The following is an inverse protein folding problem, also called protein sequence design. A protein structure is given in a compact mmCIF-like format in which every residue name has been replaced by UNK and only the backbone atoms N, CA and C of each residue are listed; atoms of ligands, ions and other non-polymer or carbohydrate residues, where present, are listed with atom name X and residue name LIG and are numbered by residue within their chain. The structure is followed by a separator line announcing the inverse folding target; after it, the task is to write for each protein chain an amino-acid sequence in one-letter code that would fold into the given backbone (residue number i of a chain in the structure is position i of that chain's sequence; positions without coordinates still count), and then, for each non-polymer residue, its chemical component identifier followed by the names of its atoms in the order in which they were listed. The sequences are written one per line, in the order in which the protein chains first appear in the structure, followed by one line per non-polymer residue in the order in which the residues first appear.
data_IF_577905159442
#
_entry.id   IF_577905159442
#
_cell.length_a   1.000
_cell.length_b   1.000
_cell.length_c   1.000
_cell.angle_alpha   90.00
_cell.angle_beta   90.00
_cell.angle_gamma   90.00
#
_symmetry.space_group_name_H-M   'P 1'
#
loop_
_entity.id
_entity.type
_entity.pdbx_description
1 polymer ?
#
# COMPACT_ATOMS: atom_id res chain seq x y z
N UNK A 1 8.32 21.51 40.01
CA UNK A 1 8.82 22.97 38.50
C UNK A 1 9.09 22.03 37.38
N UNK A 2 7.48 21.63 36.45
CA UNK A 2 7.80 21.18 35.45
C UNK A 2 8.25 21.87 34.07
N UNK A 3 9.34 22.03 33.71
CA UNK A 3 9.51 21.79 32.53
C UNK A 3 8.74 20.98 31.18
N UNK A 4 8.28 22.18 30.45
CA UNK A 4 7.23 21.51 29.36
C UNK A 4 8.41 22.12 28.25
N UNK A 5 8.60 20.75 27.38
CA UNK A 5 9.39 20.77 26.42
C UNK A 5 8.24 21.16 25.41
N UNK A 6 8.66 22.56 24.22
CA UNK A 6 8.28 22.89 23.30
C UNK A 6 8.65 22.19 22.20
N UNK A 7 8.29 21.49 21.72
CA UNK A 7 8.61 20.82 20.49
C UNK A 7 7.88 21.91 18.95
N UNK A 8 8.64 22.90 18.58
CA UNK A 8 8.31 23.58 17.22
C UNK A 8 8.38 22.37 16.13
N UNK A 9 7.13 21.91 16.03
CA UNK A 9 6.98 21.54 13.97
C UNK A 9 7.18 22.70 13.52
N UNK A 10 8.16 23.55 12.56
CA UNK A 10 8.19 23.44 11.02
C UNK A 10 7.46 22.96 9.96
N UNK A 11 6.07 22.98 9.66
CA UNK A 11 5.90 21.99 8.68
C UNK A 11 6.14 22.98 7.12
N UNK A 12 6.76 22.24 6.50
CA UNK A 12 7.26 22.85 5.27
C UNK A 12 6.21 22.20 4.63
N UNK A 13 5.38 23.70 3.59
CA UNK A 13 4.29 22.83 2.97
C UNK A 13 5.12 22.99 1.75
N UNK A 14 5.56 21.27 1.32
CA UNK A 14 5.50 21.35 -0.26
C UNK A 14 4.75 21.62 -1.31
N UNK A 15 5.02 22.55 -1.79
CA UNK A 15 4.71 23.15 -3.06
C UNK A 15 4.62 22.39 -4.11
N UNK A 16 3.54 21.25 -4.71
CA UNK A 16 4.08 20.70 -5.68
C UNK A 16 3.39 21.41 -7.00
N UNK A 17 4.61 21.77 -7.55
CA UNK A 17 4.38 22.86 -8.91
C UNK A 17 4.16 21.85 -9.83
N UNK A 18 2.54 21.89 -9.80
CA UNK A 18 1.97 21.60 -11.44
C UNK A 18 1.92 22.74 -12.11
N UNK A 19 2.91 22.26 -13.18
CA UNK A 19 3.18 23.12 -14.68
C UNK A 19 1.75 23.48 -15.19
N UNK A 20 1.80 24.97 -15.15
CA UNK A 20 0.88 26.11 -15.60
C UNK A 20 0.62 25.88 -17.15
N UNK A 21 -0.40 25.45 -17.76
CA UNK A 21 -1.35 25.21 -18.69
C UNK A 21 -2.30 25.85 -19.22
N UNK A 22 -3.14 26.74 -18.03
CA UNK A 22 -3.60 28.16 -17.89
C UNK A 22 -3.19 29.35 -17.04
N UNK A 23 -2.97 30.24 -17.49
CA UNK A 23 -2.87 31.75 -16.49
C UNK A 23 -3.71 31.59 -15.60
N UNK A 24 -3.12 31.86 -14.18
CA UNK A 24 -4.39 31.79 -13.06
C UNK A 24 -2.74 32.28 -12.09
N UNK A 25 -2.91 33.39 -11.85
CA UNK A 25 -1.62 34.38 -10.27
C UNK A 25 -2.18 33.12 -8.86
N UNK A 26 -1.11 32.68 -8.53
CA UNK A 26 -1.28 32.40 -7.27
C UNK A 26 -0.69 33.26 -6.62
N UNK A 27 -1.63 33.64 -5.39
CA UNK A 27 -2.04 34.24 -3.90
C UNK A 27 -1.16 33.67 -2.70
N UNK A 28 -0.01 33.55 -2.59
CA UNK A 28 0.70 33.22 -1.49
C UNK A 28 -0.07 33.29 -0.70
N UNK A 29 -0.70 32.57 0.46
CA UNK A 29 -1.03 32.73 1.90
C UNK A 29 -0.08 33.03 2.72
N UNK A 30 0.69 33.35 3.76
CA UNK A 30 1.44 33.22 4.72
C UNK A 30 0.30 32.82 5.84
N UNK A 31 0.62 31.62 6.25
CA UNK A 31 -0.18 30.67 7.26
C UNK A 31 1.26 31.11 9.05
N UNK A 32 0.69 32.29 9.60
CA UNK A 32 1.57 32.60 10.88
C UNK A 32 1.35 31.05 11.92
N UNK A 33 2.37 31.01 12.48
CA UNK A 33 2.66 29.48 13.17
C UNK A 33 1.80 29.81 14.53
N UNK A 34 1.12 29.34 15.13
CA UNK A 34 0.11 29.35 15.82
C UNK A 34 0.59 27.82 16.43
N UNK A 35 1.10 27.55 17.97
CA UNK A 35 1.24 26.02 18.27
C UNK A 35 -0.21 25.53 18.76
N UNK A 36 0.12 24.31 17.51
CA UNK A 36 -1.26 23.09 17.98
C UNK A 36 -1.56 22.03 19.09
N UNK A 37 -2.16 22.49 19.54
CA UNK A 37 -2.34 21.21 21.09
C UNK A 37 -2.82 20.20 20.06
N UNK A 38 -1.88 19.10 20.09
CA UNK A 38 -1.99 17.40 20.08
C UNK A 38 -3.07 16.87 20.05
N UNK A 39 -3.43 17.34 20.73
CA UNK A 39 -5.43 16.60 21.55
C UNK A 39 -6.29 17.00 21.11
N UNK A 40 -6.31 17.74 20.20
CA UNK A 40 -7.63 18.60 19.18
C UNK A 40 -7.22 18.56 17.58
N UNK A 41 -6.23 17.70 17.34
CA UNK A 41 -6.08 17.97 15.73
C UNK A 41 -6.55 17.28 14.48
N UNK A 42 -7.38 16.44 15.29
CA UNK A 42 -8.53 15.05 14.21
C UNK A 42 -9.15 16.11 13.89
N UNK A 43 -9.91 17.07 14.62
CA UNK A 43 -11.38 17.88 14.09
C UNK A 43 -11.29 18.82 13.23
N UNK A 44 -10.29 20.15 13.97
CA UNK A 44 -10.02 21.15 13.46
C UNK A 44 -8.87 20.96 11.90
N UNK A 45 -8.18 20.19 11.73
CA UNK A 45 -7.46 19.98 10.66
C UNK A 45 -8.57 19.60 9.03
N UNK A 46 -9.47 18.38 9.64
CA UNK A 46 -10.66 17.94 8.80
C UNK A 46 -11.03 19.47 8.48
N UNK A 47 -11.76 20.14 9.30
CA UNK A 47 -12.60 21.40 9.23
C UNK A 47 -11.73 22.43 8.50
N UNK A 48 -10.75 22.43 8.64
CA UNK A 48 -9.82 23.58 7.97
C UNK A 48 -10.02 23.19 6.55
N UNK A 49 -9.32 22.18 6.32
CA UNK A 49 -9.44 21.66 5.27
C UNK A 49 -10.71 21.53 4.35
N UNK A 50 -11.66 21.12 5.50
CA UNK A 50 -13.23 21.25 4.54
C UNK A 50 -13.55 22.99 4.17
N UNK A 51 -12.99 23.91 5.45
CA UNK A 51 -13.22 25.29 5.05
C UNK A 51 -12.08 25.62 4.37
N UNK A 52 -11.29 25.32 3.91
CA UNK A 52 -10.43 26.23 2.55
C UNK A 52 -10.80 25.79 0.88
N UNK A 53 -12.13 27.29 1.19
CA UNK A 53 -13.12 27.11 0.26
C UNK A 53 -12.37 26.86 -1.53
N UNK A 54 -12.33 25.60 -2.27
CA UNK A 54 -12.12 25.95 -3.40
C UNK A 54 -11.47 24.88 -4.02
N UNK A 55 -10.51 23.74 -2.68
CA UNK A 55 -9.78 22.65 -3.42
C UNK A 55 -10.59 21.82 -3.68
N UNK A 56 -12.52 21.70 -4.05
CA UNK A 56 -12.79 20.51 -4.30
C UNK A 56 -11.99 19.72 -5.41
N UNK A 57 -11.06 18.90 -4.60
CA UNK A 57 -10.31 17.61 -5.43
C UNK A 57 -11.80 17.11 -5.71
N UNK A 58 -11.81 17.37 -7.14
CA UNK A 58 -13.24 16.47 -7.58
C UNK A 58 -12.40 14.79 -7.96
N UNK A 59 -11.79 14.07 -6.94
CA UNK A 59 -11.29 12.96 -7.62
C UNK A 59 -12.56 12.04 -7.49
N UNK A 60 -12.00 11.78 -8.45
CA UNK A 60 -13.69 10.57 -9.55
C UNK A 60 -13.76 10.24 -8.54
N UNK A 61 -15.18 10.27 -8.20
CA UNK A 61 -15.52 9.35 -6.93
C UNK A 61 -15.70 7.54 -8.11
N UNK A 62 -14.53 7.16 -8.33
CA UNK A 62 -14.75 5.79 -8.40
C UNK A 62 -14.50 5.07 -6.89
N UNK A 63 -15.89 4.68 -5.79
CA UNK A 63 -16.38 4.43 -5.35
C UNK A 63 -16.12 2.58 -5.88
N UNK A 64 -14.92 1.65 -4.90
CA UNK A 64 -14.79 0.18 -5.29
C UNK A 64 -16.33 0.12 -4.90
N UNK A 65 -17.13 -0.81 -5.95
CA UNK A 65 -18.32 -0.76 -5.91
C UNK A 65 -18.55 -2.32 -5.51
N UNK A 66 -19.69 -2.18 -3.86
CA UNK A 66 -19.46 -3.59 -3.17
C UNK A 66 -20.44 -4.18 -3.83
N UNK A 67 -21.32 -3.34 -4.86
CA UNK A 67 -22.03 -4.26 -5.47
C UNK A 67 -21.42 -4.35 -7.23
N UNK A 68 -20.95 -6.30 -7.11
CA UNK A 68 -20.30 -5.94 -8.62
C UNK A 68 -21.21 -6.76 -9.35
N UNK A 69 -21.85 -7.04 -9.15
CA UNK A 69 -23.02 -7.97 -10.11
C UNK A 69 -23.28 -6.75 -11.53
N UNK A 70 -22.96 -5.59 -11.76
CA UNK A 70 -23.22 -4.72 -12.72
C UNK A 70 -21.36 -5.07 -13.46
N UNK A 71 -20.72 -4.85 -13.16
CA UNK A 71 -19.38 -5.26 -13.53
C UNK A 71 -18.92 -6.38 -14.27
N UNK A 72 -19.73 -7.62 -13.15
CA UNK A 72 -19.41 -9.46 -13.66
C UNK A 72 -20.45 -9.01 -14.90
N UNK A 73 -21.79 -8.53 -15.46
CA UNK A 73 -22.56 -8.97 -16.12
C UNK A 73 -21.93 -7.76 -17.33
N UNK A 74 -20.75 -6.89 -17.54
CA UNK A 74 -20.55 -6.04 -18.42
C UNK A 74 -19.86 -7.15 -19.70
N UNK A 75 -19.85 -7.83 -19.40
CA UNK A 75 -18.87 -8.83 -20.49
C UNK A 75 -17.49 -8.24 -20.91
N UNK A 76 -16.99 -8.10 -19.92
CA UNK A 76 -15.30 -8.22 -19.23
C UNK A 76 -15.11 -9.91 -18.89
N UNK A 77 -14.13 -10.12 -18.61
CA UNK A 77 -13.26 -11.07 -17.94
C UNK A 77 -13.97 -11.18 -17.09
N UNK A 78 -13.96 -11.43 -16.00
CA UNK A 78 -14.13 -11.61 -14.27
C UNK A 78 -13.07 -12.84 -13.94
N UNK A 79 -11.98 -12.01 -12.95
CA UNK A 79 -11.00 -12.97 -12.33
C UNK A 79 -11.27 -12.98 -10.89
N UNK A 80 -11.63 -13.69 -10.19
CA UNK A 80 -11.85 -14.04 -8.74
C UNK A 80 -10.53 -14.54 -7.93
N UNK A 81 -10.17 -13.37 -7.02
CA UNK A 81 -9.13 -13.92 -6.06
C UNK A 81 -10.06 -14.30 -4.62
N UNK A 82 -9.39 -15.15 -3.63
CA UNK A 82 -10.19 -15.40 -2.51
C UNK A 82 -8.79 -14.93 -0.94
N UNK A 83 -8.84 -14.26 -0.66
CA UNK A 83 -7.82 -14.10 0.44
C UNK A 83 -8.32 -14.18 1.74
N UNK A 84 -7.94 -14.76 2.78
CA UNK A 84 -7.61 -14.71 4.12
C UNK A 84 -6.73 -13.66 4.65
N UNK A 85 -7.43 -12.68 5.57
CA UNK A 85 -6.48 -12.09 6.56
C UNK A 85 -6.72 -12.97 8.13
N UNK A 86 -5.41 -12.75 8.28
CA UNK A 86 -5.05 -13.78 9.46
C UNK A 86 -3.93 -13.37 10.12
N UNK A 87 -3.45 -13.91 11.36
CA UNK A 87 -2.11 -13.56 12.12
C UNK A 87 -1.56 -15.00 12.22
N UNK A 88 -0.20 -15.43 11.56
CA UNK A 88 0.17 -16.68 11.90
C UNK A 88 1.41 -16.61 12.67
N UNK A 89 2.42 -17.45 13.01
CA UNK A 89 3.72 -17.51 13.30
C UNK A 89 4.44 -17.73 12.32
N UNK A 90 5.57 -16.98 11.98
CA UNK A 90 6.31 -17.42 10.62
C UNK A 90 7.86 -17.22 11.05
N UNK A 91 8.30 -18.51 10.68
CA UNK A 91 10.04 -18.47 10.87
C UNK A 91 11.05 -16.93 10.18
N UNK A 92 11.93 -16.03 10.49
CA UNK A 92 12.71 -16.03 10.37
C UNK A 92 14.11 -16.41 10.80
N UNK A 93 15.09 -15.99 10.48
CA UNK A 93 16.50 -16.67 10.17
C UNK A 93 17.41 -17.15 12.06
N UNK A 94 17.91 -17.57 12.50
CA UNK A 94 18.60 -17.72 13.76
C UNK A 94 17.06 -18.94 14.48
N UNK A 95 16.50 -19.73 14.15
CA UNK A 95 15.55 -20.64 14.24
C UNK A 95 14.31 -19.77 15.13
N UNK A 96 14.39 -18.34 14.97
CA UNK A 96 13.50 -17.67 15.72
C UNK A 96 12.03 -17.63 14.91
N UNK A 97 10.83 -17.08 15.55
CA UNK A 97 9.94 -16.55 14.59
C UNK A 97 9.29 -15.22 14.89
N UNK A 98 8.67 -15.03 14.29
CA UNK A 98 7.80 -13.56 14.80
C UNK A 98 6.15 -13.98 14.54
N UNK A 99 4.83 -12.73 15.06
CA UNK A 99 4.05 -12.64 14.70
C UNK A 99 3.78 -12.01 13.62
N UNK A 100 3.24 -12.76 11.80
CA UNK A 100 3.44 -12.08 10.94
C UNK A 100 1.40 -11.92 10.47
N UNK A 101 1.03 -10.64 10.62
CA UNK A 101 -0.36 -10.33 9.99
C UNK A 101 -0.26 -10.90 8.51
N UNK A 102 -1.25 -11.45 7.90
CA UNK A 102 -0.79 -12.30 6.35
C UNK A 102 -2.29 -12.09 5.73
N UNK A 103 -2.01 -12.50 4.47
CA UNK A 103 -3.42 -12.59 3.41
C UNK A 103 -2.51 -14.22 2.89
N UNK A 104 -3.56 -14.58 3.07
CA UNK A 104 -3.38 -16.29 2.86
C UNK A 104 -2.26 -17.21 3.13
N UNK A 105 -2.12 -16.90 4.98
CA UNK A 105 -0.86 -17.36 5.70
C UNK A 105 0.42 -17.59 5.22
N UNK A 106 0.49 -16.36 4.16
CA UNK A 106 2.31 -16.12 3.46
C UNK A 106 3.06 -15.03 3.44
N UNK A 107 3.76 -14.75 3.57
CA UNK A 107 4.36 -13.28 3.39
C UNK A 107 5.60 -13.18 2.29
N UNK A 108 5.37 -12.40 1.31
CA UNK A 108 4.11 -11.54 0.83
C UNK A 108 2.98 -12.64 0.88
N UNK A 109 1.59 -12.13 0.43
CA UNK A 109 0.43 -12.44 0.39
C UNK A 109 0.89 -12.42 -1.27
N UNK A 110 -0.25 -13.66 -1.80
CA UNK A 110 -0.63 -14.11 -2.96
C UNK A 110 -0.30 -13.17 -4.18
N UNK A 111 0.75 -13.38 -5.42
CA UNK A 111 0.58 -12.81 -6.40
C UNK A 111 -0.20 -12.58 -6.78
N UNK A 112 -0.97 -11.52 -7.03
CA UNK A 112 -2.62 -11.36 -8.16
C UNK A 112 -2.25 -10.88 -9.82
N UNK A 113 -2.65 -11.53 -10.21
CA UNK A 113 -2.55 -11.50 -11.94
C UNK A 113 -3.71 -11.33 -12.60
N UNK A 114 -4.19 -10.18 -13.67
CA UNK A 114 -4.77 -9.92 -14.69
C UNK A 114 -4.69 -9.43 -15.69
N UNK A 115 -5.21 -9.22 -16.67
CA UNK A 115 -5.26 -8.77 -17.87
C UNK A 115 -5.83 -7.09 -17.70
N UNK A 116 -5.25 -5.87 -18.70
CA UNK A 116 -5.68 -4.59 -18.52
C UNK A 116 -7.40 -4.58 -19.00
N UNK A 117 -8.52 -4.30 -18.38
CA UNK A 117 -9.70 -4.35 -18.43
C UNK A 117 -10.32 -5.31 -18.34
N UNK A 118 -9.93 -6.36 -17.46
CA UNK A 118 -10.17 -7.37 -16.64
C UNK A 118 -11.00 -6.80 -15.45
N UNK A 119 -11.98 -7.47 -15.03
CA UNK A 119 -12.92 -7.09 -13.61
C UNK A 119 -11.95 -7.75 -12.58
N UNK A 120 -11.53 -7.64 -11.62
CA UNK A 120 -11.19 -8.09 -10.52
C UNK A 120 -12.26 -8.09 -9.38
N UNK A 121 -12.54 -9.20 -9.54
CA UNK A 121 -13.63 -9.81 -8.13
C UNK A 121 -12.72 -10.08 -7.02
N UNK A 122 -12.41 -9.34 -6.01
CA UNK A 122 -11.75 -9.60 -4.47
C UNK A 122 -12.43 -10.23 -3.33
N UNK A 123 -12.57 -11.50 -2.56
CA UNK A 123 -13.34 -12.01 -1.81
C UNK A 123 -11.93 -11.58 -0.02
N UNK A 124 -12.20 -10.94 0.47
CA UNK A 124 -11.37 -10.97 1.84
C UNK A 124 -12.11 -11.41 2.82
N UNK A 125 -12.27 -12.95 3.61
CA UNK A 125 -12.44 -13.70 4.67
C UNK A 125 -11.47 -13.53 6.10
N UNK A 126 -11.95 -12.56 6.57
CA UNK A 126 -11.58 -13.17 8.44
C UNK A 126 -12.22 -13.76 9.13
N UNK A 127 -11.14 -14.66 9.22
CA UNK A 127 -11.50 -16.24 10.31
C UNK A 127 -12.00 -15.57 11.81
N UNK A 128 -12.81 -16.21 12.73
CA UNK A 128 -13.35 -15.90 13.48
C UNK A 128 -12.72 -15.76 15.12
N UNK A 129 -11.56 -16.66 15.10
CA UNK A 129 -10.66 -16.71 15.81
C UNK A 129 -9.08 -15.52 15.68
N UNK A 130 -9.62 -14.64 14.40
CA UNK A 130 -8.88 -13.98 14.50
C UNK A 130 -8.53 -12.41 15.33
N UNK A 131 -8.11 -11.90 16.29
CA UNK A 131 -8.47 -11.17 17.23
C UNK A 131 -8.30 -9.82 16.71
N UNK A 132 -7.88 -9.18 15.56
CA UNK A 132 -8.33 -7.89 14.89
C UNK A 132 -9.15 -7.88 13.41
N UNK A 133 -9.85 -6.96 13.28
CA UNK A 133 -10.58 -6.66 11.53
C UNK A 133 -8.97 -6.47 11.03
N UNK A 134 -9.60 -6.65 9.48
CA UNK A 134 -8.17 -6.07 8.55
C UNK A 134 -9.01 -5.82 7.47
N UNK A 135 -8.55 -4.48 6.75
CA UNK A 135 -9.23 -4.24 5.42
C UNK A 135 -7.77 -4.60 3.95
N UNK A 136 -8.16 -3.93 2.54
CA UNK A 136 -7.29 -3.99 1.76
C UNK A 136 -7.41 -2.85 1.15
N UNK A 137 -6.32 -2.27 0.80
CA UNK A 137 -6.20 -1.43 0.02
C UNK A 137 -5.58 -1.76 -1.49
N UNK A 138 -6.06 -1.83 -2.52
CA UNK A 138 -5.93 -2.36 -4.00
C UNK A 138 -5.27 -1.41 -4.54
N UNK A 139 -4.25 -0.95 -4.85
CA UNK A 139 -3.64 0.11 -5.80
C UNK A 139 -3.52 0.00 -7.39
N UNK A 140 -4.20 -1.30 -7.92
CA UNK A 140 -4.56 -1.65 -9.40
C UNK A 140 -5.42 -0.91 -9.36
N UNK A 141 -6.72 -0.98 -8.49
CA UNK A 141 -8.22 -0.11 -8.60
C UNK A 141 -7.96 1.21 -8.86
N UNK A 142 -6.89 1.68 -8.86
CA UNK A 142 -6.89 3.40 -8.44
C UNK A 142 -7.55 3.81 -7.41
N UNK A 143 -8.46 3.31 -6.94
CA UNK A 143 -9.81 3.50 -6.04
C UNK A 143 -8.91 4.02 -4.57
N UNK A 144 -9.27 4.77 -3.51
CA UNK A 144 -9.11 5.33 -2.57
C UNK A 144 -9.14 3.97 -1.52
N UNK A 145 -8.22 3.66 -0.42
CA UNK A 145 -8.15 2.43 0.51
C UNK A 145 -9.55 2.85 1.18
N UNK A 146 -9.74 4.43 1.85
CA UNK A 146 -11.10 4.62 2.45
C UNK A 146 -12.60 4.15 1.72
N UNK A 147 -12.05 3.31 0.43
CA UNK A 147 -13.54 3.48 -0.17
C UNK A 147 -14.15 1.71 -0.06
N UNK A 148 -12.70 1.31 0.27
CA UNK A 148 -13.18 -0.72 0.89
C UNK A 148 -12.91 -0.63 2.64
N UNK A 149 -13.89 -1.42 2.42
CA UNK A 149 -14.36 -1.35 4.31
C UNK A 149 -13.61 -2.44 4.66
N UNK A 150 -13.38 -2.23 5.76
CA UNK A 150 -12.95 -2.94 7.20
C UNK A 150 -13.44 -4.38 7.40
N UNK A 151 -13.15 -5.51 7.15
CA UNK A 151 -13.69 -6.33 7.92
C UNK A 151 -13.37 -7.29 9.06
N UNK A 152 -14.21 -7.36 10.18
CA UNK A 152 -14.27 -7.99 11.09
C UNK A 152 -14.15 -9.45 11.26
N UNK A 153 -13.55 -10.09 12.54
CA UNK A 153 -13.47 -11.27 12.83
C UNK A 153 -15.18 -11.72 12.52
N UNK A 154 -14.26 -13.22 11.91
CA UNK A 154 -16.27 -14.01 11.72
C UNK A 154 -16.69 -13.27 9.89
N UNK A 155 -16.25 -12.30 9.59
CA UNK A 155 -16.81 -11.75 8.47
C UNK A 155 -15.67 -11.77 6.96
N UNK A 156 -16.65 -11.83 5.89
CA UNK A 156 -16.29 -11.62 4.58
C UNK A 156 -16.67 -10.50 3.77
N UNK A 157 -16.11 -9.60 2.97
CA UNK A 157 -16.13 -8.48 2.08
C UNK A 157 -16.06 -9.52 0.90
N UNK A 158 -16.70 -8.55 -0.48
CA UNK A 158 -16.46 -8.81 -1.44
C UNK A 158 -16.22 -7.36 -2.25
N UNK A 159 -15.01 -7.55 -2.84
CA UNK A 159 -14.62 -5.81 -3.67
C UNK A 159 -14.55 -5.97 -5.03
N UNK A 160 -14.73 -5.50 -6.16
CA UNK A 160 -14.83 -5.27 -7.45
C UNK A 160 -14.41 -4.03 -8.28
N UNK A 161 -13.41 -4.07 -9.08
CA UNK A 161 -12.90 -3.20 -10.11
C UNK A 161 -12.24 -3.65 -11.10
N UNK A 162 -12.70 -2.16 -11.76
CA UNK A 162 -11.79 -2.75 -13.49
C UNK A 162 -10.35 -2.51 -13.26
N UNK A 163 -9.37 -3.22 -13.91
CA UNK A 163 -7.68 -2.97 -13.84
C UNK A 163 -7.85 -2.64 -15.21
N UNK A 164 -7.91 -1.09 -14.99
CA UNK A 164 -7.74 -0.08 -16.14
C UNK A 164 -6.23 0.24 -16.10
N UNK A 165 -5.44 -0.09 -15.73
CA UNK A 165 -3.72 0.76 -15.98
C UNK A 165 -3.02 -0.61 -15.94
N UNK A 166 -2.51 -0.77 -16.92
CA UNK A 166 -1.13 -1.94 -16.94
C UNK A 166 -0.09 -1.74 -16.25
N UNK A 167 0.55 -2.11 -15.07
CA UNK A 167 1.96 -2.18 -14.49
C UNK A 167 1.76 -2.93 -13.33
N UNK A 168 2.69 -2.73 -12.49
CA UNK A 168 2.78 -3.64 -11.28
C UNK A 168 2.88 -2.98 -10.06
N UNK A 169 1.70 -3.62 -9.33
CA UNK A 169 0.84 -2.48 -7.93
C UNK A 169 1.01 -2.94 -6.46
N UNK A 170 0.90 -2.41 -5.71
CA UNK A 170 0.82 -3.07 -4.58
C UNK A 170 -0.08 -3.38 -3.95
N UNK A 171 -0.90 -3.77 -3.17
CA UNK A 171 -2.03 -3.85 -2.23
C UNK A 171 -1.10 -4.56 -1.03
N UNK A 172 -2.21 -3.95 0.45
CA UNK A 172 -2.08 -4.02 1.72
C UNK A 172 -2.91 -4.41 2.35
N UNK A 173 -3.06 -4.44 3.52
CA UNK A 173 -4.03 -3.83 4.87
C UNK A 173 -3.75 -2.61 4.80
N UNK A 174 -5.59 -2.32 4.97
CA UNK A 174 -5.29 -1.08 5.58
C UNK A 174 -5.86 -0.46 7.11
N UNK A 175 -5.69 -1.26 7.72
CA UNK A 175 -5.73 -1.73 8.91
C UNK A 175 -7.13 -1.31 9.05
N UNK A 176 -7.47 -1.61 10.56
CA UNK A 176 -8.87 -1.29 10.75
C UNK A 176 -9.61 0.01 10.67
N UNK A 177 -10.18 0.57 9.39
CA UNK A 177 -10.53 1.86 9.35
C UNK A 177 -9.37 2.79 9.54
N UNK A 178 -8.15 2.32 8.64
CA UNK A 178 -7.10 2.90 8.34
C UNK A 178 -5.87 3.31 9.92
N UNK A 179 -6.74 2.71 10.88
CA UNK A 179 -5.56 2.82 12.02
C UNK A 179 -4.77 1.37 12.15
N UNK A 180 -3.46 1.88 12.37
CA UNK A 180 -2.76 0.57 12.56
C UNK A 180 -2.25 -0.14 11.71
N UNK A 181 -2.65 0.63 10.43
CA UNK A 181 -2.40 0.68 8.91
C UNK A 181 -0.38 -0.07 8.54
N UNK A 182 0.60 0.80 9.58
CA UNK A 182 1.62 0.55 9.41
C UNK A 182 2.09 -0.97 10.17
N UNK A 183 1.15 -1.09 11.35
CA UNK A 183 1.51 -2.47 11.94
C UNK A 183 1.62 -3.56 11.14
N UNK A 184 0.23 -3.51 10.45
CA UNK A 184 -0.46 -4.69 9.92
C UNK A 184 0.53 -4.56 8.43
N UNK A 185 0.88 -3.87 7.67
CA UNK A 185 2.03 -4.08 6.78
C UNK A 185 3.27 -4.09 6.95
N UNK A 186 3.53 -3.82 7.99
CA UNK A 186 5.25 -4.07 8.39
C UNK A 186 4.95 -5.35 8.71
N UNK A 187 4.33 -6.05 9.71
CA UNK A 187 4.14 -7.28 9.85
C UNK A 187 4.07 -8.24 9.11
N UNK A 188 3.61 -7.70 7.40
CA UNK A 188 3.66 -8.75 6.29
C UNK A 188 2.29 -8.86 5.77
N UNK A 189 1.04 -8.06 6.12
CA UNK A 189 0.29 -7.86 4.92
C UNK A 189 0.41 -6.95 3.97
N UNK A 190 0.72 -7.52 3.16
CA UNK A 190 1.41 -7.04 1.40
C UNK A 190 1.40 -8.12 0.48
N UNK A 191 1.01 -7.61 -0.55
CA UNK A 191 1.75 -8.16 -1.92
C UNK A 191 1.32 -7.51 -3.36
N UNK A 192 1.53 -8.06 -4.56
CA UNK A 192 1.82 -7.21 -5.50
C UNK A 192 0.74 -7.59 -6.37
N UNK A 193 0.17 -6.93 -7.24
CA UNK A 193 -0.86 -7.12 -8.37
C UNK A 193 -0.14 -6.84 -9.56
N UNK A 194 0.06 -7.64 -10.24
CA UNK A 194 0.05 -7.62 -11.94
C UNK A 194 -0.96 -7.62 -12.89
N UNK A 195 -0.91 -6.54 -13.93
CA UNK A 195 -1.78 -6.27 -14.34
C UNK A 195 -1.17 -6.22 -16.07
N UNK A 196 -1.42 -7.29 -16.44
CA UNK A 196 -0.40 -7.18 -18.18
C UNK A 196 -1.12 -6.25 -19.26
N UNK A 197 -0.61 -5.61 -20.21
CA UNK A 197 -1.26 -4.90 -20.98
C UNK A 197 -2.00 -5.85 -21.79
N UNK A 198 -3.14 -4.89 -22.38
CA UNK A 198 -4.50 -6.01 -23.02
C UNK A 198 -3.62 -6.70 -24.27
N UNK A 199 -2.79 -5.56 -25.19
CA UNK A 199 -1.73 -6.17 -26.24
C UNK A 199 -0.65 -7.13 -25.84
N UNK A 200 -0.24 -7.29 -24.54
CA UNK A 200 1.00 -7.99 -24.30
C UNK A 200 1.61 -7.28 -24.25
N UNK A 201 3.26 -7.64 -24.26
CA UNK A 201 4.29 -6.89 -24.01
C UNK A 201 4.47 -6.90 -25.37
N UNK A 202 5.10 -5.96 -26.01
CA UNK A 202 5.87 -5.84 -27.65
C UNK A 202 7.68 -5.55 -27.43
N UNK A 203 7.87 -4.43 -26.23
CA UNK A 203 9.55 -5.23 -25.89
C UNK A 203 9.85 -4.55 -24.83
N UNK A 204 11.05 -4.81 -24.39
CA UNK A 204 11.77 -4.20 -22.82
C UNK A 204 12.47 -3.31 -22.96
N UNK A 205 12.47 -2.38 -22.31
CA UNK A 205 13.17 -1.22 -22.01
C UNK A 205 14.13 -1.27 -21.20
N UNK A 206 15.73 -2.06 -21.24
CA UNK A 206 16.79 -1.28 -20.43
C UNK A 206 17.16 0.25 -20.18
N UNK A 207 16.70 0.51 -19.52
CA UNK A 207 17.57 1.73 -19.33
C UNK A 207 19.18 2.16 -17.98
N UNK A 208 19.93 3.09 -18.75
CA UNK A 208 21.15 3.09 -17.84
C UNK A 208 21.23 4.30 -18.19
N UNK A 209 21.43 5.09 -16.74
CA UNK A 209 22.12 6.74 -16.52
C UNK A 209 23.54 6.38 -16.74
N UNK A 210 24.29 7.37 -17.78
CA UNK A 210 25.65 7.24 -17.74
C UNK A 210 26.39 7.91 -16.81
N UNK A 211 27.93 7.98 -16.80
CA UNK A 211 28.07 8.64 -15.30
C UNK A 211 28.18 10.35 -15.83
N UNK A 212 27.78 10.60 -17.38
CA UNK A 212 27.70 12.24 -17.33
C UNK A 212 26.29 12.08 -17.39
N UNK A 213 25.01 11.46 -16.71
CA UNK A 213 23.80 12.02 -16.42
C UNK A 213 22.31 11.59 -17.58
N UNK A 214 23.19 11.48 -18.97
CA UNK A 214 22.92 11.00 -20.53
C UNK A 214 22.09 9.95 -19.90
N UNK A 215 20.29 9.17 -20.62
CA UNK A 215 19.60 8.11 -20.48
C UNK A 215 20.16 7.23 -21.66
N UNK A 216 20.92 6.38 -21.57
CA UNK A 216 20.54 5.13 -22.46
C UNK A 216 19.54 4.23 -22.95
N UNK A 217 18.81 4.02 -23.18
CA UNK A 217 17.67 3.29 -23.64
C UNK A 217 18.11 2.08 -24.48
N UNK A 218 17.87 1.11 -24.13
CA UNK A 218 17.75 -0.50 -25.02
C UNK A 218 16.74 -0.95 -25.03
N UNK A 219 15.58 -1.48 -25.86
CA UNK A 219 14.70 -1.64 -26.59
C UNK A 219 15.15 -3.23 -26.94
N UNK A 220 14.33 -4.55 -26.55
CA UNK A 220 14.70 -6.26 -26.67
C UNK A 220 13.56 -6.18 -27.37
N UNK A 221 13.25 -7.48 -27.88
CA UNK A 221 11.99 -8.12 -27.42
C UNK A 221 12.00 -8.90 -25.97
N UNK A 222 10.09 -9.04 -26.22
CA UNK A 222 9.46 -9.36 -25.14
C UNK A 222 9.55 -10.81 -24.61
N UNK A 223 11.20 -11.69 -24.45
CA UNK A 223 11.32 -12.54 -23.96
C UNK A 223 12.26 -12.43 -22.86
N UNK A 224 11.86 -12.42 -21.71
CA UNK A 224 12.62 -12.82 -20.61
C UNK A 224 11.77 -13.55 -19.54
N UNK A 225 12.60 -14.04 -18.73
CA UNK A 225 12.31 -14.73 -17.16
C UNK A 225 11.91 -13.20 -16.46
N UNK A 226 10.72 -14.00 -15.96
CA UNK A 226 9.85 -12.85 -14.72
C UNK A 226 10.70 -13.18 -13.46
N UNK A 227 11.21 -12.53 -12.46
CA UNK A 227 11.51 -12.61 -11.10
C UNK A 227 10.65 -11.46 -9.96
N UNK A 228 10.20 -12.29 -9.65
CA UNK A 228 8.99 -10.83 -8.75
C UNK A 228 9.69 -10.76 -7.20
N UNK A 229 10.24 -9.69 -6.58
CA UNK A 229 11.09 -9.60 -5.83
C UNK A 229 10.29 -8.39 -4.92
N UNK A 230 9.79 -8.79 -3.88
CA UNK A 230 9.04 -8.06 -2.48
C UNK A 230 9.94 -7.71 -1.40
N UNK A 231 10.66 -6.91 -1.10
CA UNK A 231 11.39 -6.64 0.04
C UNK A 231 10.64 -5.62 0.90
N UNK A 232 11.04 -5.86 2.16
CA UNK A 232 10.30 -5.24 3.74
C UNK A 232 11.10 -5.56 5.03
N UNK A 233 11.01 -4.79 5.55
CA UNK A 233 11.23 -3.99 7.08
C UNK A 233 10.90 -4.81 8.08
N UNK A 234 11.28 -5.57 8.96
CA UNK A 234 10.85 -6.03 9.84
C UNK A 234 10.91 -5.82 11.12
N UNK A 235 9.98 -4.98 12.03
CA UNK A 235 10.57 -4.02 13.58
C UNK A 235 9.94 -5.10 14.42
N UNK A 236 10.48 -6.04 14.96
CA UNK A 236 10.36 -6.96 15.89
C UNK A 236 10.85 -6.97 17.31
N UNK A 237 9.85 -6.93 18.77
CA UNK A 237 10.54 -7.59 19.57
C UNK A 237 11.17 -8.28 19.85
N UNK A 238 11.78 -8.81 21.21
CA UNK A 238 12.26 -10.07 21.37
C UNK A 238 11.26 -10.93 21.23
N UNK A 239 10.12 -10.74 21.43
CA UNK A 239 9.28 -12.00 21.48
C UNK A 239 8.70 -11.99 20.12
N UNK A 240 8.83 -11.59 19.23
CA UNK A 240 9.01 -11.49 17.45
C UNK A 240 7.36 -10.76 17.57
N UNK A 241 6.87 -9.70 18.30
CA UNK A 241 5.60 -9.13 17.98
C UNK A 241 6.19 -7.74 16.90
N UNK A 242 5.41 -6.48 16.55
CA UNK A 242 5.55 -5.40 15.79
C UNK A 242 5.75 -4.30 16.89
N UNK A 243 7.43 -3.93 16.88
CA UNK A 243 7.59 -2.94 17.34
C UNK A 243 7.72 -1.16 16.63
N UNK A 244 6.95 -1.07 17.27
CA UNK A 244 6.63 0.79 17.40
C UNK A 244 7.61 1.46 16.97
N UNK A 245 8.24 1.66 18.37
CA UNK A 245 9.00 2.03 18.74
C UNK A 245 10.47 2.65 17.83
N UNK A 246 10.82 0.94 17.53
CA UNK A 246 12.38 0.53 16.41
C UNK A 246 12.01 0.58 14.94
N UNK A 247 10.65 0.52 14.49
CA UNK A 247 10.01 1.32 13.32
C UNK A 247 10.21 2.61 13.74
N UNK A 248 9.91 3.75 14.22
CA UNK A 248 9.97 5.32 14.35
C UNK A 248 11.24 5.87 14.61
N UNK A 249 12.62 4.75 14.60
CA UNK A 249 13.70 4.86 15.25
C UNK A 249 14.44 4.39 13.36
N UNK A 250 13.81 4.14 12.87
CA UNK A 250 14.14 2.92 11.60
C UNK A 250 15.07 1.70 11.75
N UNK A 251 15.31 1.33 13.35
CA UNK A 251 15.96 0.11 13.95
C UNK A 251 15.38 -0.76 13.43
N UNK A 252 15.19 -1.49 12.58
CA UNK A 252 15.24 -2.82 11.89
C UNK A 252 15.60 -3.95 12.51
N UNK A 253 14.72 -4.86 12.65
CA UNK A 253 14.98 -6.16 13.65
C UNK A 253 16.07 -7.02 11.87
N UNK A 254 15.24 -7.18 10.93
CA UNK A 254 15.54 -7.76 9.87
C UNK A 254 14.77 -7.18 8.59
N UNK A 255 15.71 -7.75 7.32
CA UNK A 255 14.98 -7.19 5.78
C UNK A 255 14.96 -8.54 5.23
N UNK A 256 13.43 -8.67 5.08
CA UNK A 256 13.20 -10.04 4.08
C UNK A 256 13.01 -9.38 2.84
N UNK A 257 13.24 -10.75 1.81
CA UNK A 257 13.27 -10.85 0.16
C UNK A 257 11.77 -11.92 0.49
N UNK A 258 11.22 -11.48 -0.33
CA UNK A 258 10.02 -12.10 -0.52
C UNK A 258 9.23 -13.32 0.48
N UNK A 259 9.38 -12.51 2.03
CA UNK A 259 9.56 -12.86 3.35
C UNK A 259 10.39 -13.75 3.86
N UNK A 260 11.28 -14.07 3.37
CA UNK A 260 12.59 -14.85 3.34
C UNK A 260 13.80 -13.67 3.91
N UNK A 261 14.42 -13.73 5.27
CA UNK A 261 15.91 -13.51 5.37
C UNK A 261 17.08 -14.41 4.90
N UNK A 262 18.14 -13.29 3.88
CA UNK A 262 18.77 -14.65 3.44
C UNK A 262 18.36 -15.28 2.30
N UNK A 263 16.94 -15.97 1.87
CA UNK A 263 16.40 -16.65 1.23
C UNK A 263 17.39 -16.74 -0.13
N UNK A 264 17.77 -16.00 -0.72
CA UNK A 264 18.51 -15.84 -1.77
C UNK A 264 20.22 -15.64 -2.02
N UNK A 265 20.86 -15.77 -0.79
CA UNK A 265 22.13 -16.15 -0.86
C UNK A 265 22.71 -16.99 -1.04
N UNK A 266 23.44 -17.60 -1.62
CA UNK A 266 23.99 -18.71 -1.81
C UNK A 266 24.63 -19.12 -0.82
N UNK A 267 24.00 -20.55 -0.13
CA UNK A 267 24.63 -21.04 1.41
C UNK A 267 26.23 -20.95 0.84
N UNK A 268 26.67 -20.08 2.04
CA UNK A 268 28.47 -20.23 2.14
C UNK A 268 28.35 -21.51 2.71
N UNK A 269 28.72 -22.31 1.88
CA UNK A 269 29.18 -24.03 2.65
C UNK A 269 30.29 -23.94 3.37
#
# INVERSE_FOLDING_TARGET
MNKRISMLFTIAAVAVMGATLFGSTYTQTQISGQSLDMTQMDVDVMDQIRNMGGLQLVMPQAFAETDCGALENSGRTVVEFNLTGESVELPIMGGKTYNAMTFSEQVPGPTLRVTQGDVVKMTLTIPDDEVTGHGNDMHASQISASAFESVNPGETAQYCYIAEAAGIFKYHCSGVKLIGMDQHVLSGMYGIAIVDPANGYKKLMVEKTSGSGELDRKFYDADALEFQLQYNQLYLTPEGNYDAGAMFQHHNTATVVNGMQFGYVPNMA
#
